data_IF_286892378783
#
_entry.id   IF_286892378783
#
_cell.length_a   1.000
_cell.length_b   1.000
_cell.length_c   1.000
_cell.angle_alpha   90.00
_cell.angle_beta   90.00
_cell.angle_gamma   90.00
#
_symmetry.space_group_name_H-M   'P 1'
#
loop_
_entity.id
_entity.type
_entity.pdbx_description
1 polymer ?
#
# COMPACT_ATOMS: atom_id res chain seq x y z
N UNK A 1 -12.69 -8.60 -6.56
CA UNK A 1 -11.10 -9.11 -7.11
C UNK A 1 -10.41 -10.06 -6.21
N UNK A 2 -10.11 -11.03 -6.43
CA UNK A 2 -8.83 -11.86 -5.97
C UNK A 2 -7.95 -11.98 -5.56
N UNK A 3 -7.27 -11.52 -4.89
CA UNK A 3 -5.27 -12.39 -4.86
C UNK A 3 -5.03 -13.08 -4.15
N UNK A 4 -3.39 -13.94 -4.43
CA UNK A 4 -3.20 -14.74 -3.87
C UNK A 4 -1.51 -14.50 -3.84
N UNK A 5 -0.79 -14.44 -2.89
CA UNK A 5 0.54 -14.19 -2.90
C UNK A 5 0.83 -14.83 -1.88
N UNK A 6 2.38 -15.12 -2.10
CA UNK A 6 3.31 -16.21 -1.25
C UNK A 6 3.98 -15.20 -0.76
N UNK A 7 5.01 -15.49 0.51
CA UNK A 7 6.54 -14.71 0.75
C UNK A 7 7.32 -15.63 1.24
N UNK A 8 8.04 -15.64 0.76
CA UNK A 8 9.35 -16.49 1.16
C UNK A 8 10.66 -15.59 1.46
N UNK A 9 11.39 -15.22 2.65
CA UNK A 9 12.36 -14.44 3.25
C UNK A 9 13.53 -15.73 2.73
N UNK A 10 13.92 -16.12 2.29
CA UNK A 10 15.32 -16.88 1.76
C UNK A 10 16.15 -17.49 3.07
N UNK A 11 16.77 -16.08 3.87
CA UNK A 11 17.35 -16.66 5.12
C UNK A 11 16.80 -16.40 6.18
N UNK A 12 15.51 -16.07 6.36
CA UNK A 12 14.57 -15.23 7.25
C UNK A 12 14.01 -16.47 7.86
N UNK A 13 13.75 -16.52 8.96
CA UNK A 13 13.04 -17.35 9.84
C UNK A 13 11.55 -16.90 9.85
N UNK A 14 11.03 -16.23 8.78
CA UNK A 14 9.42 -16.14 8.38
C UNK A 14 9.15 -16.59 7.23
N UNK A 15 8.42 -16.93 7.01
CA UNK A 15 7.51 -17.47 5.76
C UNK A 15 5.78 -17.30 6.01
N UNK A 16 5.34 -17.20 4.67
CA UNK A 16 3.85 -17.28 5.17
C UNK A 16 3.02 -17.05 3.41
N UNK A 17 1.85 -17.49 3.24
CA UNK A 17 0.94 -17.37 2.63
C UNK A 17 -0.52 -16.17 2.69
N UNK A 18 -1.05 -15.64 1.75
CA UNK A 18 -1.57 -14.65 2.16
C UNK A 18 -2.74 -14.81 0.80
N UNK A 19 -4.30 -15.25 1.32
CA UNK A 19 -5.00 -15.28 0.44
C UNK A 19 -6.36 -14.07 0.56
N UNK A 20 -6.45 -13.03 -0.65
CA UNK A 20 -7.40 -12.25 0.01
C UNK A 20 -8.53 -12.11 -1.36
N UNK A 21 -10.01 -11.62 -0.26
CA UNK A 21 -11.48 -11.36 -1.78
C UNK A 21 -11.16 -9.74 -1.25
N UNK A 22 -11.49 -8.87 -2.15
CA UNK A 22 -11.80 -7.56 -2.39
C UNK A 22 -13.15 -7.03 -2.78
N UNK A 23 -13.88 -6.03 -2.47
CA UNK A 23 -14.64 -5.53 -2.54
C UNK A 23 -15.21 -3.94 -2.97
N UNK A 24 -15.48 -3.32 -3.69
CA UNK A 24 -16.10 -1.74 -3.05
C UNK A 24 -16.39 -1.94 -4.22
N UNK A 25 -16.93 -0.16 -4.13
CA UNK A 25 -17.92 0.84 -4.61
C UNK A 25 -16.79 2.07 -4.88
N UNK A 26 -17.00 2.59 -6.49
CA UNK A 26 -16.67 3.60 -6.65
C UNK A 26 -17.77 4.95 -7.26
N UNK A 27 -17.40 6.11 -7.28
CA UNK A 27 -17.84 7.38 -7.57
C UNK A 27 -16.88 8.05 -8.02
N UNK A 28 -17.60 8.50 -9.00
CA UNK A 28 -17.02 9.60 -9.86
C UNK A 28 -17.60 11.04 -10.71
N UNK A 29 -16.89 12.57 -10.50
CA UNK A 29 -17.54 13.01 -11.14
C UNK A 29 -16.84 14.38 -11.84
N UNK A 30 -17.45 14.81 -12.63
CA UNK A 30 -16.44 16.15 -13.71
C UNK A 30 -17.19 16.82 -13.81
N UNK A 31 -16.79 18.39 -13.88
CA UNK A 31 -17.38 19.48 -14.17
C UNK A 31 -16.83 20.81 -14.47
N UNK A 32 -16.43 21.29 -15.97
CA UNK A 32 -16.21 23.13 -15.44
C UNK A 32 -14.38 22.71 -15.01
N UNK A 33 -13.72 21.14 -15.13
CA UNK A 33 -12.91 21.27 -14.94
C UNK A 33 -12.78 21.19 -13.68
N UNK A 34 -13.26 20.69 -13.02
CA UNK A 34 -13.60 20.37 -11.36
C UNK A 34 -13.87 18.84 -11.86
N UNK A 35 -12.77 17.72 -10.95
CA UNK A 35 -13.43 16.54 -10.84
C UNK A 35 -13.45 16.10 -9.35
N UNK A 36 -13.82 14.89 -8.93
CA UNK A 36 -13.86 14.31 -7.52
C UNK A 36 -14.44 12.71 -8.32
N UNK A 37 -13.95 12.40 -6.93
CA UNK A 37 -13.72 10.83 -7.12
C UNK A 37 -13.82 10.35 -5.44
N UNK A 38 -15.19 9.13 -5.34
CA UNK A 38 -15.32 8.64 -4.26
C UNK A 38 -15.32 7.22 -4.32
N UNK A 39 -14.42 6.32 -2.96
CA UNK A 39 -14.37 5.09 -3.19
C UNK A 39 -14.19 4.29 -1.37
N UNK A 40 -14.95 3.01 -1.39
CA UNK A 40 -15.42 2.47 -0.72
C UNK A 40 -14.63 1.04 -0.92
N UNK A 41 -13.64 0.37 0.01
CA UNK A 41 -13.34 -0.50 -0.23
C UNK A 41 -12.82 -1.08 1.20
N UNK A 42 -14.05 -2.73 1.22
CA UNK A 42 -13.44 -3.64 2.10
C UNK A 42 -13.08 -5.12 1.79
N UNK A 43 -11.77 -5.31 2.31
CA UNK A 43 -10.43 -6.45 1.63
C UNK A 43 -10.87 -7.60 3.32
N UNK A 44 -10.86 -8.24 2.62
CA UNK A 44 -10.99 -9.57 3.81
C UNK A 44 -9.16 -10.64 3.67
N UNK A 45 -8.77 -10.62 4.30
CA UNK A 45 -7.22 -12.10 3.81
C UNK A 45 -7.41 -13.28 5.01
N UNK A 46 -7.17 -14.16 4.61
CA UNK A 46 -6.28 -15.45 5.08
C UNK A 46 -5.32 -15.31 5.16
N UNK A 47 -4.18 -15.60 6.26
CA UNK A 47 -3.16 -15.76 5.89
C UNK A 47 -2.44 -16.77 6.94
N UNK A 48 -1.42 -17.52 6.70
CA UNK A 48 -0.88 -18.70 6.94
C UNK A 48 0.64 -17.89 7.37
N UNK A 49 0.98 -18.27 8.55
CA UNK A 49 2.64 -17.45 9.12
C UNK A 49 3.51 -18.71 9.51
N UNK A 50 4.15 -18.79 9.04
CA UNK A 50 5.46 -19.71 9.62
C UNK A 50 6.77 -18.76 10.17
N UNK A 51 7.42 -19.40 11.15
CA UNK A 51 8.57 -18.85 12.04
C UNK A 51 9.14 -20.33 12.43
N UNK A 52 10.55 -20.36 11.75
CA UNK A 52 11.61 -21.09 12.00
C UNK A 52 12.26 -20.55 12.83
N UNK A 53 12.42 -21.54 14.54
CA UNK A 53 13.25 -21.37 15.56
C UNK A 53 14.73 -21.93 15.87
N UNK A 54 15.59 -21.53 16.27
CA UNK A 54 16.94 -21.74 16.20
C UNK A 54 17.60 -22.17 17.59
N UNK A 55 17.30 -22.83 18.27
CA UNK A 55 17.91 -23.17 19.74
C UNK A 55 19.55 -23.10 19.91
N UNK A 56 20.41 -21.97 20.06
CA UNK A 56 21.54 -22.43 20.53
C UNK A 56 22.26 -23.40 21.09
N UNK A 57 21.17 -24.28 21.62
CA UNK A 57 21.24 -25.80 22.42
C UNK A 57 21.55 -26.55 21.70
N UNK A 58 20.96 -26.84 20.09
CA UNK A 58 20.78 -27.42 19.06
C UNK A 58 19.44 -27.95 18.86
N UNK A 59 18.49 -27.60 19.32
CA UNK A 59 17.38 -27.50 18.85
C UNK A 59 16.65 -26.98 17.78
N UNK A 60 15.85 -27.17 17.05
CA UNK A 60 15.49 -26.69 15.86
C UNK A 60 13.63 -26.70 15.77
N UNK A 61 13.01 -25.45 15.94
CA UNK A 61 11.73 -25.97 15.79
C UNK A 61 10.92 -24.96 15.15
N UNK A 62 9.35 -25.55 14.69
CA UNK A 62 8.78 -24.44 13.35
C UNK A 62 7.46 -24.01 14.15
N UNK A 63 7.06 -23.02 14.17
CA UNK A 63 6.08 -22.40 14.62
C UNK A 63 4.77 -22.00 13.40
N UNK A 64 3.80 -22.73 13.19
CA UNK A 64 2.66 -22.21 12.01
C UNK A 64 1.53 -21.41 12.63
N UNK A 65 0.94 -20.73 12.52
CA UNK A 65 -0.44 -19.86 12.94
C UNK A 65 -1.03 -19.83 11.32
N UNK A 66 -2.44 -19.70 11.61
CA UNK A 66 -3.56 -18.96 10.59
C UNK A 66 -4.21 -17.87 11.34
N UNK A 67 -3.91 -16.63 10.56
CA UNK A 67 -4.95 -15.35 11.21
C UNK A 67 -5.99 -15.33 9.83
N UNK A 68 -6.93 -14.36 10.75
CA UNK A 68 -7.59 -13.66 9.43
C UNK A 68 -7.32 -12.01 9.66
N UNK A 69 -7.25 -11.65 8.64
CA UNK A 69 -7.33 -9.81 8.98
C UNK A 69 -8.58 -9.14 8.04
N UNK A 70 -8.58 -7.52 8.11
CA UNK A 70 -9.57 -7.51 7.16
C UNK A 70 -9.15 -5.66 6.93
N UNK A 71 -9.47 -5.10 6.08
CA UNK A 71 -9.05 -3.99 5.39
C UNK A 71 -10.54 -3.16 5.21
N UNK A 72 -10.47 -1.88 5.94
CA UNK A 72 -11.99 -1.32 5.11
C UNK A 72 -11.29 0.01 4.83
N UNK A 73 -11.25 0.89 3.90
CA UNK A 73 -11.11 1.82 3.51
C UNK A 73 -12.07 3.07 2.39
N UNK A 74 -11.74 3.84 3.29
CA UNK A 74 -12.43 5.05 2.08
C UNK A 74 -11.77 5.80 1.70
N UNK A 75 -12.05 6.42 0.39
CA UNK A 75 -10.91 7.36 -0.23
C UNK A 75 -11.91 8.68 -0.64
N UNK A 76 -11.58 9.93 -0.37
CA UNK A 76 -11.84 10.82 -1.14
C UNK A 76 -11.04 11.54 -1.94
N UNK A 77 -11.21 11.93 -3.21
CA UNK A 77 -9.70 13.02 -4.21
C UNK A 77 -10.96 13.72 -5.04
N UNK A 78 -10.30 15.28 -4.78
CA UNK A 78 -10.80 15.84 -5.62
C UNK A 78 -9.53 16.86 -6.41
N UNK A 79 -10.34 17.30 -7.35
CA UNK A 79 -9.08 18.54 -8.03
C UNK A 79 -9.59 19.48 -8.87
N UNK A 80 -8.83 20.74 -9.02
CA UNK A 80 -9.47 21.63 -10.87
C UNK A 80 -8.59 21.83 -11.40
N UNK A 81 -8.70 21.14 -12.78
CA UNK A 81 -7.76 22.06 -13.83
C UNK A 81 -8.16 22.65 -14.68
N UNK A 82 -7.18 23.35 -14.84
CA UNK A 82 -7.75 24.33 -16.23
C UNK A 82 -6.53 24.05 -17.56
N UNK A 83 -6.52 24.74 -18.52
CA UNK A 83 -5.74 24.60 -20.05
C UNK A 83 -4.93 25.93 -19.82
N UNK A 84 -3.18 25.86 -20.12
CA UNK A 84 -2.45 26.49 -19.87
C UNK A 84 -1.07 26.09 -20.94
N UNK A 85 -0.87 27.15 -22.05
CA UNK A 85 -0.08 26.78 -22.49
C UNK A 85 0.04 25.34 -23.20
N UNK A 86 -1.03 24.85 -23.45
CA UNK A 86 -1.28 23.37 -23.99
C UNK A 86 -1.15 21.97 -22.63
N UNK A 87 -0.67 22.88 -21.33
CA UNK A 87 -1.17 21.68 -20.57
C UNK A 87 -2.16 21.89 -19.40
N UNK A 88 -3.36 20.59 -19.50
CA UNK A 88 -3.82 20.65 -18.15
C UNK A 88 -3.65 20.36 -16.66
N UNK A 89 -3.41 21.15 -16.06
CA UNK A 89 -2.84 21.39 -14.98
C UNK A 89 -3.45 22.32 -13.73
N UNK A 90 -3.39 21.58 -12.38
CA UNK A 90 -3.84 22.29 -11.72
C UNK A 90 -3.84 22.08 -10.12
N UNK A 91 -4.80 22.15 -9.04
CA UNK A 91 -4.17 21.69 -8.02
C UNK A 91 -5.09 20.26 -7.45
N UNK A 92 -4.85 19.53 -6.51
CA UNK A 92 -5.60 18.28 -6.20
C UNK A 92 -5.48 18.33 -4.96
N UNK A 93 -6.56 17.47 -4.10
CA UNK A 93 -6.58 17.13 -2.78
C UNK A 93 -7.32 15.78 -2.64
N UNK A 94 -7.17 15.16 -1.19
CA UNK A 94 -7.73 13.74 -1.06
C UNK A 94 -7.68 13.73 0.79
N UNK A 95 -8.25 12.63 0.73
CA UNK A 95 -8.64 11.98 1.79
C UNK A 95 -8.25 10.73 2.10
N UNK A 96 -7.94 9.93 3.07
CA UNK A 96 -7.86 8.16 3.09
C UNK A 96 -8.26 7.80 4.27
N UNK A 97 -9.66 7.34 4.78
CA UNK A 97 -8.97 6.72 5.92
C UNK A 97 -8.96 5.18 5.78
N UNK A 98 -8.58 4.41 6.57
CA UNK A 98 -8.22 3.19 6.39
C UNK A 98 -8.24 2.54 7.68
N UNK A 99 -9.10 1.55 8.54
CA UNK A 99 -8.86 0.63 9.56
C UNK A 99 -8.36 -0.86 9.01
N UNK A 100 -7.49 -1.31 9.64
CA UNK A 100 -6.97 -2.75 9.48
C UNK A 100 -7.04 -3.32 11.19
N UNK A 101 -7.84 -4.34 10.84
CA UNK A 101 -7.63 -5.28 12.17
C UNK A 101 -7.39 -6.70 11.62
N UNK A 102 -6.41 -7.38 12.50
CA UNK A 102 -6.14 -8.96 12.58
C UNK A 102 -6.96 -9.61 13.83
N UNK A 103 -7.25 -10.68 13.42
CA UNK A 103 -7.38 -11.89 14.60
C UNK A 103 -6.99 -12.22 15.53
N UNK A 104 -6.45 -12.33 16.81
CA UNK A 104 -5.45 -13.17 17.46
C UNK A 104 -5.36 -14.26 17.26
N UNK A 105 -4.55 -14.89 17.13
CA UNK A 105 -4.41 -16.70 16.71
C UNK A 105 -3.30 -17.28 17.48
N UNK A 106 -2.92 -18.53 17.95
CA UNK A 106 -2.08 -19.32 18.61
C UNK A 106 -1.18 -20.00 17.55
N UNK A 107 -0.36 -20.08 17.41
CA UNK A 107 0.48 -20.99 16.97
C UNK A 107 0.76 -22.30 17.48
N UNK A 108 0.77 -23.44 16.69
CA UNK A 108 1.31 -24.46 16.92
C UNK A 108 1.94 -24.83 16.37
N UNK A 109 2.99 -26.40 16.76
CA UNK A 109 4.72 -27.18 15.95
C UNK A 109 5.90 -26.82 16.96
N UNK A 110 6.01 -25.48 17.53
CA UNK A 110 7.01 -25.45 18.19
C UNK A 110 6.82 -25.49 20.00
N UNK A 111 5.66 -25.97 20.45
CA UNK A 111 5.42 -26.56 21.69
C UNK A 111 5.27 -25.24 23.10
N UNK A 112 6.15 -25.25 23.76
CA UNK A 112 6.26 -23.91 24.74
C UNK A 112 6.75 -23.02 24.13
N UNK A 113 7.19 -23.07 23.06
CA UNK A 113 7.69 -22.00 21.78
C UNK A 113 6.29 -21.39 20.92
N UNK A 114 5.86 -22.12 20.74
CA UNK A 114 4.59 -20.97 19.89
C UNK A 114 3.85 -20.11 21.18
N UNK A 115 3.30 -18.74 20.11
CA UNK A 115 3.05 -18.00 20.18
C UNK A 115 1.30 -17.79 20.87
N UNK A 116 0.76 -17.43 21.55
CA UNK A 116 -0.50 -16.52 21.54
C UNK A 116 -0.38 -14.87 21.28
N UNK A 117 -0.88 -14.97 19.82
CA UNK A 117 -0.72 -13.34 19.39
C UNK A 117 -2.52 -13.06 19.12
N UNK A 118 -2.37 -12.05 20.31
CA UNK A 118 -3.59 -10.69 20.59
C UNK A 118 -3.78 -10.66 19.23
N UNK A 119 -5.89 -10.57 19.31
CA UNK A 119 -6.09 -9.15 18.22
C UNK A 119 -5.49 -7.74 18.14
N UNK A 120 -5.11 -7.27 17.32
CA UNK A 120 -4.38 -6.06 16.59
C UNK A 120 -5.95 -5.44 15.69
N UNK A 121 -5.67 -3.78 16.20
CA UNK A 121 -6.39 -3.18 15.16
C UNK A 121 -5.57 -1.68 14.87
N UNK A 122 -5.41 -1.21 13.96
CA UNK A 122 -5.06 0.07 13.57
C UNK A 122 -5.59 1.08 12.43
N UNK A 123 -5.50 2.45 12.84
CA UNK A 123 -6.54 3.72 12.38
C UNK A 123 -5.45 3.95 11.07
N UNK A 124 -5.33 4.39 10.73
CA UNK A 124 -4.80 5.75 9.42
C UNK A 124 -5.92 6.89 8.70
N UNK A 125 -5.24 7.69 8.89
CA UNK A 125 -6.00 9.37 8.80
C UNK A 125 -4.96 9.53 7.51
N UNK A 126 -5.10 10.01 6.61
CA UNK A 126 -4.52 10.50 5.81
C UNK A 126 -4.83 11.39 4.39
N UNK A 127 -4.14 12.50 4.45
CA UNK A 127 -4.41 13.79 3.70
C UNK A 127 -3.63 13.99 2.74
N UNK A 128 -3.94 14.38 1.91
CA UNK A 128 -2.98 14.76 0.45
C UNK A 128 -3.35 15.95 0.06
N UNK A 129 -2.45 16.88 -0.44
CA UNK A 129 -2.60 17.85 -1.49
C UNK A 129 -0.92 18.38 -2.21
N UNK A 130 -1.49 18.57 -3.99
CA UNK A 130 -0.64 18.99 -4.60
C UNK A 130 -1.18 19.21 -5.68
N UNK A 131 -0.03 19.23 -6.70
CA UNK A 131 -0.31 20.06 -8.09
C UNK A 131 -0.05 18.29 -9.30
N UNK A 132 -0.99 18.80 -10.13
CA UNK A 132 -0.85 17.69 -11.58
C UNK A 132 -0.76 18.50 -12.51
N UNK A 133 -0.11 18.09 -13.80
CA UNK A 133 0.64 18.51 -15.12
C UNK A 133 -0.04 17.72 -15.95
N UNK A 134 -0.42 17.32 -17.01
CA UNK A 134 -0.91 16.68 -17.78
C UNK A 134 -0.68 17.47 -19.62
N UNK A 135 -0.23 16.82 -20.67
CA UNK A 135 -0.12 17.44 -21.80
C UNK A 135 -0.20 16.65 -23.38
N UNK A 136 -0.49 17.09 -23.94
CA UNK A 136 -0.62 16.30 -24.77
C UNK A 136 -0.12 16.66 -26.41
N UNK A 137 0.77 16.37 -26.30
CA UNK A 137 2.34 17.12 -27.61
C UNK A 137 2.49 15.94 -28.78
N UNK A 138 2.52 16.67 -29.92
CA UNK A 138 2.97 15.71 -31.11
C UNK A 138 3.82 15.97 -31.38
N UNK A 139 5.18 15.13 -31.50
CA UNK A 139 6.27 15.57 -32.12
C UNK A 139 7.25 14.63 -33.17
N UNK A 140 7.08 15.06 -34.47
CA UNK A 140 7.66 14.20 -35.60
C UNK A 140 6.59 13.14 -35.97
N UNK A 141 5.11 13.24 -35.69
CA UNK A 141 4.22 12.18 -35.85
C UNK A 141 3.66 11.57 -34.74
N UNK A 142 4.77 11.42 -33.68
CA UNK A 142 4.75 10.60 -32.10
C UNK A 142 3.11 11.51 -31.53
N UNK A 143 2.82 10.67 -30.76
CA UNK A 143 1.70 11.39 -29.60
C UNK A 143 2.43 11.32 -28.38
N UNK A 144 3.01 12.05 -27.45
CA UNK A 144 3.45 12.29 -26.43
C UNK A 144 2.71 12.18 -25.12
N UNK A 145 2.08 11.67 -24.52
CA UNK A 145 1.42 12.21 -22.81
C UNK A 145 2.52 12.27 -21.66
N UNK A 146 3.23 13.67 -22.02
CA UNK A 146 3.80 13.98 -20.65
C UNK A 146 2.53 13.96 -19.69
N UNK A 147 3.02 13.32 -17.89
CA UNK A 147 2.56 13.57 -16.59
C UNK A 147 3.36 14.04 -15.47
N UNK A 148 3.18 14.88 -14.43
CA UNK A 148 3.39 15.54 -13.52
C UNK A 148 3.01 15.35 -12.56
N UNK A 149 3.07 14.95 -11.13
CA UNK A 149 2.48 15.21 -10.22
C UNK A 149 3.33 15.56 -8.84
N UNK A 150 3.15 16.50 -8.04
CA UNK A 150 3.93 16.93 -6.82
C UNK A 150 3.04 16.92 -5.94
N UNK A 151 3.24 15.88 -4.84
CA UNK A 151 2.07 15.90 -3.47
C UNK A 151 2.52 15.85 -2.23
N UNK A 152 2.20 16.59 -1.27
CA UNK A 152 2.57 16.55 -0.23
C UNK A 152 1.32 15.62 0.87
N UNK A 153 1.79 14.49 1.79
CA UNK A 153 0.64 13.57 1.85
C UNK A 153 1.20 13.51 3.86
N UNK A 154 0.11 13.72 4.41
CA UNK A 154 0.21 13.94 6.10
C UNK A 154 -0.61 12.81 6.54
N UNK A 155 0.24 12.03 7.50
CA UNK A 155 -0.61 11.06 8.00
C UNK A 155 -0.87 11.47 9.49
N UNK A 156 -2.04 11.02 9.92
CA UNK A 156 -2.63 11.59 11.38
C UNK A 156 -2.57 10.48 12.43
N UNK A 157 -2.32 9.45 11.79
CA UNK A 157 -2.11 8.28 13.08
C UNK A 157 -0.62 8.46 13.11
N UNK A 158 -0.25 8.68 14.86
CA UNK A 158 0.90 8.78 15.38
C UNK A 158 1.58 7.71 16.14
N UNK A 159 0.81 6.40 16.43
CA UNK A 159 0.78 5.35 16.59
C UNK A 159 1.63 4.33 16.40
N UNK A 160 2.81 4.44 16.93
CA UNK A 160 3.44 2.27 16.28
C UNK A 160 2.48 1.67 16.62
N UNK A 161 2.33 0.92 15.38
CA UNK A 161 1.55 -0.25 15.33
C UNK A 161 2.00 -1.72 16.54
N UNK A 162 1.30 -2.24 17.37
CA UNK A 162 2.02 -3.38 18.43
C UNK A 162 1.11 -4.16 18.44
N UNK A 163 2.04 -5.39 18.51
CA UNK A 163 1.57 -6.92 18.37
C UNK A 163 1.92 -7.40 20.41
N UNK A 164 0.85 -7.60 20.79
CA UNK A 164 1.27 -8.00 22.02
C UNK A 164 0.84 -9.72 21.67
N UNK A 165 2.04 -10.46 22.36
CA UNK A 165 2.14 -11.79 22.67
C UNK A 165 2.28 -12.36 23.69
N UNK A 166 2.31 -13.74 24.09
CA UNK A 166 2.60 -14.73 25.09
C UNK A 166 2.83 -15.83 24.67
N UNK A 167 3.94 -16.62 25.70
CA UNK A 167 4.37 -18.12 25.42
C UNK A 167 2.82 -18.93 26.57
N UNK A 168 2.67 -20.28 25.92
CA UNK A 168 1.93 -21.18 26.22
C UNK A 168 2.23 -21.40 27.92
N UNK A 169 1.33 -20.68 28.82
CA UNK A 169 1.50 -21.25 30.59
C UNK A 169 2.12 -19.97 31.11
N UNK A 170 2.08 -19.08 30.37
CA UNK A 170 2.83 -17.77 30.88
C UNK A 170 1.64 -16.38 30.55
N UNK A 171 0.51 -16.39 30.78
CA UNK A 171 -0.53 -15.90 30.15
C UNK A 171 -0.41 -14.36 31.06
N UNK A 172 -0.10 -14.42 32.11
CA UNK A 172 -0.14 -13.12 32.71
C UNK A 172 1.46 -12.08 33.12
N UNK A 173 2.07 -12.80 31.84
CA UNK A 173 3.55 -12.00 31.29
C UNK A 173 3.69 -11.99 29.97
N UNK A 174 2.86 -11.35 28.95
CA UNK A 174 2.07 -10.99 27.45
C UNK A 174 4.16 -9.81 27.45
N UNK A 175 4.40 -9.79 26.26
CA UNK A 175 5.65 -9.48 26.23
C UNK A 175 4.91 -8.33 24.53
N UNK A 176 5.34 -7.54 24.27
CA UNK A 176 5.21 -6.21 22.98
C UNK A 176 6.42 -6.46 22.10
N UNK A 177 5.82 -6.12 21.20
CA UNK A 177 6.72 -5.63 20.07
C UNK A 177 5.83 -4.67 19.20
N UNK A 178 7.13 -3.66 18.97
CA UNK A 178 6.61 -2.30 18.08
C UNK A 178 6.96 -2.62 16.45
N UNK A 179 5.49 -2.04 15.73
CA UNK A 179 6.47 -2.02 14.33
C UNK A 179 7.02 -0.78 14.01
N UNK A 180 7.33 -0.41 12.74
CA UNK A 180 8.05 0.89 12.14
C UNK A 180 6.59 2.11 12.02
N UNK A 181 7.00 3.50 13.51
CA UNK A 181 5.95 4.24 13.15
C UNK A 181 5.48 4.89 11.59
N UNK A 182 4.43 5.17 11.23
CA UNK A 182 3.97 5.74 10.00
C UNK A 182 4.76 6.58 9.99
N UNK A 183 5.38 7.68 8.86
CA UNK A 183 6.16 8.85 8.77
C UNK A 183 4.73 9.46 8.19
N UNK A 184 4.88 10.35 9.25
CA UNK A 184 3.74 11.70 9.02
C UNK A 184 3.96 12.41 7.94
N UNK A 185 5.09 12.99 7.40
CA UNK A 185 4.88 14.26 6.21
C UNK A 185 5.67 13.12 5.31
N UNK A 186 4.87 12.99 4.05
CA UNK A 186 5.78 12.78 3.00
C UNK A 186 5.35 13.78 1.55
N UNK A 187 6.90 13.83 1.09
CA UNK A 187 6.72 14.15 -0.33
C UNK A 187 6.44 13.21 -1.27
N UNK A 188 5.67 13.33 -2.30
CA UNK A 188 5.89 12.20 -3.66
C UNK A 188 5.80 13.06 -5.10
N UNK A 189 6.70 12.61 -5.61
CA UNK A 189 6.71 13.30 -7.11
C UNK A 189 6.71 11.64 -7.70
N UNK A 190 5.37 12.36 -8.85
CA UNK A 190 5.25 11.46 -10.12
C UNK A 190 5.79 11.87 -11.36
N UNK A 191 6.60 11.36 -12.26
CA UNK A 191 6.93 11.66 -13.47
C UNK A 191 6.72 10.78 -14.54
N UNK A 192 5.70 10.79 -15.77
CA UNK A 192 5.39 9.91 -16.93
C UNK A 192 5.56 10.62 -17.99
N UNK A 193 6.24 9.85 -18.98
CA UNK A 193 5.60 9.78 -20.27
C UNK A 193 4.94 8.58 -20.99
N UNK A 194 4.11 8.87 -22.06
CA UNK A 194 3.67 7.69 -22.59
C UNK A 194 3.90 8.07 -24.29
N UNK A 195 4.14 7.02 -25.01
CA UNK A 195 4.47 7.53 -26.16
C UNK A 195 3.25 6.57 -27.26
N UNK A 196 2.05 6.80 -28.44
CA UNK A 196 1.70 6.18 -29.23
C UNK A 196 2.58 6.01 -30.53
N UNK A 197 2.89 4.79 -30.39
CA UNK A 197 4.07 4.37 -31.43
C UNK A 197 3.45 4.07 -32.67
N UNK A 198 2.06 3.64 -32.54
CA UNK A 198 1.10 3.01 -33.79
C UNK A 198 -0.42 3.27 -32.50
N UNK A 199 -1.48 3.01 -34.02
CA UNK A 199 -2.73 2.92 -33.38
C UNK A 199 -3.35 2.15 -32.32
N UNK A 200 -2.52 0.85 -32.18
CA UNK A 200 -2.98 -0.30 -30.67
C UNK A 200 -1.51 -0.58 -30.57
N UNK A 201 -0.46 0.58 -30.58
CA UNK A 201 1.08 0.07 -29.79
C UNK A 201 1.64 1.56 -29.29
N UNK A 202 1.15 1.25 -27.57
CA UNK A 202 2.24 2.38 -26.74
C UNK A 202 3.18 1.99 -25.70
N UNK A 203 4.23 2.91 -25.65
CA UNK A 203 5.18 2.44 -24.82
C UNK A 203 5.01 3.53 -23.45
N UNK A 204 5.77 3.40 -22.62
CA UNK A 204 5.10 4.21 -21.14
C UNK A 204 6.66 4.10 -20.52
N UNK A 205 6.64 5.07 -19.37
CA UNK A 205 8.08 5.24 -18.73
C UNK A 205 7.73 5.91 -17.45
N UNK A 206 7.88 5.43 -16.67
CA UNK A 206 6.88 6.02 -14.91
C UNK A 206 8.23 6.07 -14.15
N UNK A 207 8.74 7.20 -13.53
CA UNK A 207 9.61 7.07 -12.12
C UNK A 207 8.27 8.02 -10.88
N UNK A 208 8.22 7.09 -10.06
CA UNK A 208 7.72 7.67 -8.15
C UNK A 208 8.97 7.69 -7.26
N UNK A 209 8.80 9.17 -7.00
CA UNK A 209 10.33 9.19 -5.91
C UNK A 209 9.38 9.52 -4.66
N UNK A 210 9.29 8.90 -3.38
CA UNK A 210 8.89 9.12 -2.32
C UNK A 210 9.80 9.36 -1.04
N UNK A 211 9.69 11.08 -0.71
CA UNK A 211 10.69 11.48 0.77
C UNK A 211 9.86 11.96 2.05
N UNK A 212 10.28 11.31 3.11
CA UNK A 212 10.09 12.32 4.44
C UNK A 212 10.48 11.37 5.37
N UNK A 213 10.89 12.31 6.50
CA UNK A 213 11.85 11.89 7.65
C UNK A 213 13.14 11.34 6.82
N UNK A 214 13.65 9.91 7.74
CA UNK A 214 14.46 8.66 7.18
C UNK A 214 13.91 7.78 6.16
N UNK A 215 12.82 8.26 5.74
CA UNK A 215 11.87 7.26 4.87
C UNK A 215 12.73 8.08 2.91
N UNK A 216 12.98 6.87 2.09
CA UNK A 216 12.86 7.19 0.72
C UNK A 216 12.96 6.14 0.04
N UNK A 217 12.25 6.37 -1.32
CA UNK A 217 11.77 5.05 -1.79
C UNK A 217 11.72 5.95 -3.61
N UNK A 218 12.47 4.64 -4.67
CA UNK A 218 12.15 5.30 -6.04
C UNK A 218 11.77 4.35 -6.16
N UNK A 219 11.26 4.44 -7.69
CA UNK A 219 10.59 3.27 -8.68
C UNK A 219 10.61 4.16 -9.99
N UNK A 220 11.07 3.08 -10.58
CA UNK A 220 11.06 3.58 -12.51
C UNK A 220 10.17 1.94 -12.94
N UNK A 221 9.69 2.44 -13.46
CA UNK A 221 8.57 1.52 -14.52
C UNK A 221 8.89 1.47 -15.93
N UNK A 222 8.89 0.83 -16.92
CA UNK A 222 9.14 0.91 -17.82
C UNK A 222 7.97 -0.23 -18.81
N UNK A 223 7.20 -0.02 -19.64
CA UNK A 223 6.64 -0.90 -20.22
C UNK A 223 5.71 -0.49 -21.70
N UNK A 224 5.54 -1.59 -22.37
CA UNK A 224 4.50 -1.76 -23.51
C UNK A 224 3.05 -2.09 -23.40
N UNK A 225 2.25 -1.44 -24.02
CA UNK A 225 0.58 -1.66 -23.78
C UNK A 225 0.33 -1.82 -25.12
N UNK A 226 0.01 -3.54 -25.58
CA UNK A 226 -0.98 -3.36 -27.09
C UNK A 226 -2.67 -3.40 -27.08
N UNK A 227 -3.31 -3.14 -27.42
CA UNK A 227 -4.48 -3.04 -27.85
C UNK A 227 -4.65 -3.93 -28.82
N UNK A 228 -5.70 -4.86 -28.55
CA UNK A 228 -6.32 -5.88 -29.66
C UNK A 228 -7.75 -5.81 -30.14
#
# INVERSE_FOLDING_TARGET
GATQSSLDWGRSYLGGGLKGLHSGLYAGAEAGGLHGQAALTYSRYEANGRRDIDLASGGAGQATGDFRSWVGQARLNGGYEWRWRGWLTGPVAGLRYARIQQDGFQEGGAGSLSLGIDEADQDSLTSRLGWQANAKLRLGGLELLPRLSLEWQHEYASGEPEITARFPGYESAPFRTGGQAPVADLARLRAGLSARLRERLAAFLEYDASYGGDYRANAIQAGLQVEF
#
